data_IF_631385746489
#
_entry.id   IF_631385746489
#
_cell.length_a   1.000
_cell.length_b   1.000
_cell.length_c   1.000
_cell.angle_alpha   90.00
_cell.angle_beta   90.00
_cell.angle_gamma   90.00
#
_symmetry.space_group_name_H-M   'P 1'
#
loop_
_entity.id
_entity.type
_entity.pdbx_description
1 polymer ?
#
# COMPACT_ATOMS: atom_id res chain seq x y z
N UNK A 1 30.38 17.09 -49.78
CA UNK A 1 29.65 16.86 -49.18
C UNK A 1 29.87 16.71 -47.95
N UNK A 2 28.40 17.12 -47.73
CA UNK A 2 27.89 17.38 -46.01
C UNK A 2 26.93 16.57 -45.93
N UNK A 3 27.61 15.29 -44.93
CA UNK A 3 26.14 14.34 -44.42
C UNK A 3 25.85 14.81 -43.48
N UNK A 4 24.53 15.10 -43.78
CA UNK A 4 22.92 15.73 -42.61
C UNK A 4 22.98 14.53 -41.55
N UNK A 5 23.44 14.28 -40.66
CA UNK A 5 22.77 13.58 -39.86
C UNK A 5 22.09 14.24 -39.22
N UNK A 6 20.82 14.40 -39.49
CA UNK A 6 19.77 14.54 -38.77
C UNK A 6 19.30 13.18 -38.07
N UNK A 7 19.69 12.62 -36.87
CA UNK A 7 19.50 11.42 -36.40
C UNK A 7 17.59 11.45 -36.38
N UNK A 8 17.22 10.51 -37.56
CA UNK A 8 15.82 10.33 -37.16
C UNK A 8 15.90 9.19 -36.71
N UNK A 9 16.06 9.05 -35.25
CA UNK A 9 15.83 7.59 -34.74
C UNK A 9 14.62 7.38 -34.80
N UNK A 10 13.92 6.71 -35.67
CA UNK A 10 12.48 6.42 -35.05
C UNK A 10 11.92 6.08 -33.78
N UNK A 11 11.90 6.75 -32.68
CA UNK A 11 11.58 5.96 -31.56
C UNK A 11 10.15 5.44 -31.93
N UNK A 12 10.06 4.19 -32.21
CA UNK A 12 9.01 3.63 -32.60
C UNK A 12 7.83 3.76 -32.24
N UNK A 13 6.21 4.38 -33.00
CA UNK A 13 4.94 4.90 -32.55
C UNK A 13 4.70 4.25 -31.09
N UNK A 14 4.84 3.54 -30.61
CA UNK A 14 4.19 2.76 -29.79
C UNK A 14 5.14 2.60 -28.55
N UNK A 15 6.99 3.68 -28.30
CA UNK A 15 7.02 3.64 -27.21
C UNK A 15 6.48 5.05 -26.34
N UNK A 16 6.15 5.95 -27.77
CA UNK A 16 5.27 7.56 -27.42
C UNK A 16 3.97 7.45 -26.80
N UNK A 17 3.22 6.51 -27.30
CA UNK A 17 1.84 6.36 -27.09
C UNK A 17 1.64 5.39 -25.84
N UNK A 18 2.89 4.91 -25.17
CA UNK A 18 3.00 4.12 -23.43
C UNK A 18 3.68 4.92 -22.19
N UNK A 19 4.40 5.70 -23.19
CA UNK A 19 5.69 5.76 -22.45
C UNK A 19 5.55 6.15 -20.65
N UNK A 20 4.13 6.85 -20.32
CA UNK A 20 3.55 6.79 -19.29
C UNK A 20 3.57 5.97 -18.48
N UNK A 21 2.81 4.76 -19.00
CA UNK A 21 2.72 3.57 -17.88
C UNK A 21 3.95 2.95 -17.72
N UNK A 22 4.81 3.05 -18.94
CA UNK A 22 6.19 2.15 -18.85
C UNK A 22 6.85 3.62 -17.57
N UNK A 23 6.94 4.39 -18.16
CA UNK A 23 7.86 5.16 -16.38
C UNK A 23 6.96 4.68 -15.10
N UNK A 24 5.77 4.78 -15.12
CA UNK A 24 5.13 4.42 -13.76
C UNK A 24 5.33 3.40 -13.63
N UNK A 25 5.34 1.62 -14.17
CA UNK A 25 6.26 0.67 -13.81
C UNK A 25 7.33 0.80 -14.20
N UNK A 26 8.42 1.38 -14.39
CA UNK A 26 9.86 1.07 -13.91
C UNK A 26 9.90 1.87 -12.52
N UNK A 27 9.32 2.96 -12.24
CA UNK A 27 9.44 3.36 -11.11
C UNK A 27 8.95 2.50 -9.75
N UNK A 28 7.75 2.03 -10.22
CA UNK A 28 6.87 1.22 -9.21
C UNK A 28 8.51 0.04 -8.88
N UNK A 29 8.57 -0.72 -10.02
CA UNK A 29 10.16 -1.48 -10.31
C UNK A 29 11.04 -0.99 -9.25
N UNK A 30 11.43 0.04 -9.61
CA UNK A 30 12.28 0.42 -9.03
C UNK A 30 12.25 0.57 -7.40
N UNK A 31 11.29 1.38 -6.88
CA UNK A 31 10.94 1.67 -5.57
C UNK A 31 10.92 0.10 -4.78
N UNK A 32 10.33 -0.98 -5.38
CA UNK A 32 10.32 -2.10 -4.72
C UNK A 32 11.49 -2.95 -4.79
N UNK A 33 12.54 -2.62 -5.82
CA UNK A 33 13.75 -3.47 -5.75
C UNK A 33 14.50 -2.72 -4.62
N UNK A 34 14.84 -1.26 -4.17
CA UNK A 34 15.37 -0.48 -3.61
C UNK A 34 14.95 -0.96 -2.29
N UNK A 35 13.60 -1.46 -1.65
CA UNK A 35 12.80 -1.73 -0.52
C UNK A 35 13.83 -2.98 0.04
N UNK A 36 13.77 -3.46 -1.41
CA UNK A 36 13.88 -5.27 -1.15
C UNK A 36 15.67 -5.48 -0.83
N UNK A 37 16.54 -4.82 -1.45
CA UNK A 37 18.12 -4.54 -0.90
C UNK A 37 18.08 -4.09 -0.15
N UNK A 38 17.90 -2.95 0.39
CA UNK A 38 17.89 -2.07 1.40
C UNK A 38 16.68 -2.57 2.66
N UNK A 39 16.86 -3.45 3.43
CA UNK A 39 15.94 -3.92 4.35
C UNK A 39 15.95 -2.90 5.78
N UNK A 40 15.22 -1.50 5.96
CA UNK A 40 14.99 -1.34 6.90
C UNK A 40 14.85 -1.80 8.03
N UNK A 41 15.58 -2.17 9.20
CA UNK A 41 15.78 -2.91 10.75
C UNK A 41 15.46 -1.85 11.85
N UNK A 42 15.52 -0.64 12.18
CA UNK A 42 15.18 -0.06 13.25
C UNK A 42 13.61 1.33 12.59
N UNK A 43 12.75 0.51 13.87
CA UNK A 43 11.34 1.04 13.34
C UNK A 43 11.25 2.73 13.14
N UNK A 44 12.43 3.33 12.98
CA UNK A 44 12.43 4.80 12.71
C UNK A 44 13.00 5.01 11.34
N UNK A 45 13.56 3.78 10.64
CA UNK A 45 14.29 4.28 9.42
C UNK A 45 13.00 3.37 9.04
N UNK A 46 12.43 2.48 8.92
CA UNK A 46 10.97 1.90 7.79
C UNK A 46 10.25 3.00 7.89
N UNK A 47 9.85 3.74 8.77
CA UNK A 47 8.91 5.29 8.87
C UNK A 47 9.18 6.27 7.91
N UNK A 48 10.46 6.54 8.06
CA UNK A 48 11.19 7.45 7.06
C UNK A 48 11.55 7.07 5.56
N UNK A 49 11.92 5.58 5.55
CA UNK A 49 12.09 4.61 4.02
C UNK A 49 10.47 4.50 3.12
N UNK A 50 9.34 4.65 4.16
CA UNK A 50 8.30 4.34 3.45
C UNK A 50 7.97 5.83 3.16
N UNK A 51 7.83 7.09 3.84
CA UNK A 51 7.58 8.08 3.14
C UNK A 51 7.98 8.75 2.04
N UNK A 52 9.74 8.54 2.08
CA UNK A 52 10.47 8.64 0.99
C UNK A 52 10.47 7.76 -0.21
N UNK A 53 9.95 6.47 0.11
CA UNK A 53 9.50 5.86 -0.99
C UNK A 53 8.28 5.32 -2.12
N UNK A 54 7.16 5.31 -0.72
CA UNK A 54 5.51 5.19 -1.30
C UNK A 54 5.13 6.27 -0.97
N UNK A 55 5.66 7.85 -0.54
CA UNK A 55 4.61 8.59 -0.59
C UNK A 55 5.85 9.62 -1.58
N UNK A 56 6.73 10.67 -1.24
CA UNK A 56 7.91 11.51 -1.73
C UNK A 56 7.89 11.06 -2.88
N UNK A 57 8.33 9.85 -3.29
CA UNK A 57 9.03 9.78 -4.84
C UNK A 57 7.73 9.55 -5.84
N UNK A 58 6.55 8.73 -5.13
CA UNK A 58 5.31 8.83 -6.22
C UNK A 58 5.04 10.33 -6.64
N UNK A 59 4.78 11.08 -5.73
CA UNK A 59 3.88 12.55 -5.59
C UNK A 59 5.10 13.38 -6.61
N UNK A 60 6.27 13.29 -6.42
CA UNK A 60 7.70 13.82 -7.37
C UNK A 60 6.97 13.73 -8.68
N UNK A 61 7.05 12.23 -9.12
CA UNK A 61 6.67 11.73 -10.03
C UNK A 61 5.99 11.94 -10.54
N UNK A 62 4.66 11.90 -9.89
CA UNK A 62 3.29 12.45 -10.21
C UNK A 62 3.23 14.10 -10.89
N UNK A 63 3.53 14.67 -10.23
CA UNK A 63 3.64 16.30 -10.06
C UNK A 63 4.73 16.53 -11.39
N UNK A 64 5.84 16.30 -11.34
CA UNK A 64 7.51 16.67 -12.05
C UNK A 64 7.50 16.07 -13.52
N UNK A 65 6.89 14.93 -13.46
CA UNK A 65 7.50 13.75 -14.63
C UNK A 65 6.33 13.88 -15.16
N UNK A 66 5.32 13.35 -14.76
CA UNK A 66 4.29 13.17 -15.49
C UNK A 66 3.50 14.22 -15.45
N UNK A 67 3.26 15.29 -15.20
CA UNK A 67 2.27 16.64 -14.84
C UNK A 67 1.07 16.84 -14.65
N UNK A 68 0.60 15.27 -13.65
CA UNK A 68 -0.76 15.21 -13.90
C UNK A 68 -1.71 15.36 -12.19
N UNK A 69 -2.61 15.42 -11.94
CA UNK A 69 -3.15 16.16 -10.99
C UNK A 69 -3.25 14.54 -9.88
N UNK A 70 -3.07 14.95 -9.04
CA UNK A 70 -2.91 13.60 -7.66
C UNK A 70 -4.33 13.25 -7.76
N UNK A 71 -5.52 14.44 -7.86
CA UNK A 71 -6.67 13.58 -7.88
C UNK A 71 -6.79 12.42 -8.83
N UNK A 72 -6.12 11.92 -10.08
CA UNK A 72 -6.11 10.91 -10.64
C UNK A 72 -5.56 10.15 -9.88
N UNK A 73 -4.75 9.97 -8.75
CA UNK A 73 -4.19 8.77 -8.77
C UNK A 73 -4.94 8.53 -7.12
N UNK A 74 -6.39 8.85 -6.85
CA UNK A 74 -7.44 8.58 -5.77
C UNK A 74 -7.06 9.63 -4.47
N UNK A 75 -6.27 10.79 -4.63
CA UNK A 75 -6.56 11.61 -3.81
C UNK A 75 -7.72 12.69 -3.76
N UNK A 76 -8.76 12.28 -3.78
CA UNK A 76 -9.97 12.50 -3.79
C UNK A 76 -10.87 12.43 -3.31
N UNK A 77 -12.60 12.40 -2.89
CA UNK A 77 -13.37 11.64 -2.35
C UNK A 77 -14.16 10.85 -2.69
N UNK A 78 -14.13 10.98 -3.96
CA UNK A 78 -14.74 10.53 -5.01
C UNK A 78 -15.72 9.87 -4.69
N UNK A 79 -16.30 8.26 -4.74
CA UNK A 79 -17.55 7.71 -4.66
C UNK A 79 -17.98 7.70 -3.23
N UNK A 80 -18.22 8.55 -1.93
CA UNK A 80 -18.48 8.38 -0.84
C UNK A 80 -19.31 6.91 -0.35
N UNK A 81 -20.41 6.71 -1.04
CA UNK A 81 -21.01 5.71 -0.52
C UNK A 81 -20.35 4.37 -0.63
N UNK A 82 -19.80 4.07 -2.36
CA UNK A 82 -19.55 2.71 -2.37
C UNK A 82 -18.43 3.06 -1.59
N UNK A 83 -17.41 3.79 -1.45
CA UNK A 83 -16.21 4.29 -0.64
C UNK A 83 -16.47 3.22 1.19
N UNK A 84 -17.76 3.87 1.56
CA UNK A 84 -17.87 3.57 2.82
C UNK A 84 -18.00 1.77 3.08
N UNK A 85 -18.98 1.92 2.20
CA UNK A 85 -19.84 0.15 2.10
C UNK A 85 -18.96 -0.85 2.03
N UNK A 86 -17.79 -0.21 0.77
CA UNK A 86 -17.42 -1.67 0.38
C UNK A 86 -15.77 -1.68 1.62
N UNK A 87 -15.26 -0.43 2.34
CA UNK A 87 -14.43 -0.07 3.66
C UNK A 87 -14.97 -0.95 4.36
N UNK A 88 -16.44 -0.60 4.78
CA UNK A 88 -16.64 -1.59 6.07
C UNK A 88 -17.03 -2.79 6.00
N UNK A 89 -17.29 -3.00 4.76
CA UNK A 89 -16.98 -5.14 4.36
C UNK A 89 -15.84 -5.70 3.86
N UNK A 90 -14.55 -4.95 3.80
CA UNK A 90 -13.30 -5.40 3.92
C UNK A 90 -12.76 -4.88 5.41
N UNK A 91 -13.02 -4.68 6.03
CA UNK A 91 -12.57 -4.07 7.54
C UNK A 91 -13.10 -5.51 8.15
N UNK A 92 -14.96 -5.70 8.24
CA UNK A 92 -15.26 -6.83 8.64
C UNK A 92 -14.74 -8.30 8.04
N UNK A 93 -14.75 -8.15 7.03
CA UNK A 93 -13.73 -9.43 6.76
C UNK A 93 -12.75 -10.03 7.15
N UNK A 94 -11.76 -8.62 6.95
CA UNK A 94 -10.31 -8.83 6.98
C UNK A 94 -9.88 -8.83 8.94
N UNK A 95 -10.69 -8.25 9.38
CA UNK A 95 -10.97 -8.13 10.84
C UNK A 95 -11.34 -9.26 11.48
N UNK A 96 -12.41 -10.54 10.74
CA UNK A 96 -12.21 -11.63 11.54
C UNK A 96 -11.34 -12.59 10.90
N UNK A 97 -10.65 -12.12 9.48
CA UNK A 97 -9.63 -12.83 9.37
C UNK A 97 -8.73 -12.66 10.32
N UNK A 98 -8.33 -11.78 10.83
CA UNK A 98 -6.74 -11.16 11.89
C UNK A 98 -7.10 -11.58 13.17
N UNK A 99 -8.66 -11.85 13.77
CA UNK A 99 -9.06 -12.89 14.69
C UNK A 99 -8.39 -13.50 14.48
N UNK A 100 -9.05 -14.67 13.60
CA UNK A 100 -8.63 -16.10 13.40
C UNK A 100 -7.07 -16.20 13.74
N UNK A 101 -6.36 -15.69 12.77
CA UNK A 101 -4.88 -15.35 12.89
C UNK A 101 -4.57 -15.49 14.69
N UNK A 102 -4.76 -14.28 15.08
CA UNK A 102 -4.38 -14.17 16.50
C UNK A 102 -5.11 -15.46 17.97
N UNK A 103 -5.83 -15.77 17.27
CA UNK A 103 -6.78 -16.72 18.08
C UNK A 103 -5.43 -18.25 18.17
N UNK A 104 -4.81 -18.52 17.23
CA UNK A 104 -4.09 -19.59 17.11
C UNK A 104 -2.30 -19.19 17.06
N UNK A 105 -1.77 -19.35 18.42
CA UNK A 105 -0.74 -19.46 19.34
C UNK A 105 0.30 -19.40 18.12
N UNK A 106 0.61 -20.78 17.53
CA UNK A 106 1.92 -20.72 16.30
C UNK A 106 1.64 -19.64 15.42
N UNK A 107 0.32 -19.00 15.53
CA UNK A 107 0.92 -17.60 14.09
C UNK A 107 0.96 -16.31 14.84
N UNK A 108 -0.03 -16.43 15.99
CA UNK A 108 0.17 -14.95 17.04
C UNK A 108 1.57 -14.90 16.95
N UNK A 109 2.77 -15.82 17.48
CA UNK A 109 3.81 -15.52 18.00
C UNK A 109 4.91 -15.31 16.76
N UNK A 110 4.11 -15.12 15.51
CA UNK A 110 4.78 -14.56 14.50
C UNK A 110 4.67 -12.88 14.34
N UNK A 111 3.94 -12.56 14.78
CA UNK A 111 3.23 -11.28 15.00
C UNK A 111 4.19 -10.50 15.96
N UNK A 112 4.40 -9.17 14.75
CA UNK A 112 5.46 -8.16 15.81
C UNK A 112 4.55 -6.62 16.33
N UNK A 113 4.65 -6.81 17.51
CA UNK A 113 4.20 -5.37 18.14
C UNK A 113 5.05 -4.78 18.91
N UNK A 114 5.54 -3.49 18.56
CA UNK A 114 6.04 -2.05 18.99
C UNK A 114 5.90 -2.65 20.85
N UNK A 115 7.57 -2.78 20.57
CA UNK A 115 7.46 -2.83 22.00
C UNK A 115 7.59 -1.34 23.25
N UNK A 116 6.67 -1.35 24.02
CA UNK A 116 6.08 -0.71 25.01
C UNK A 116 4.52 0.41 24.61
N UNK A 117 4.01 -0.28 23.36
CA UNK A 117 2.89 -0.01 23.26
C UNK A 117 1.45 -0.66 23.91
N UNK A 118 1.78 -1.91 24.24
CA UNK A 118 1.07 -2.74 25.14
C UNK A 118 1.11 -2.00 26.71
N UNK A 119 1.90 -1.16 27.18
CA UNK A 119 1.93 -0.65 28.44
C UNK A 119 1.75 0.33 28.95
N UNK A 120 0.95 1.48 27.52
CA UNK A 120 0.98 2.56 27.96
C UNK A 120 -0.10 3.38 26.79
N UNK A 121 -1.18 3.47 27.30
CA UNK A 121 -2.77 3.84 26.84
C UNK A 121 -2.03 5.28 25.09
N UNK A 122 -1.45 6.34 25.74
CA UNK A 122 -1.24 7.10 25.78
C UNK A 122 -0.08 6.98 24.24
N UNK A 123 1.08 6.00 24.60
CA UNK A 123 2.00 5.66 23.73
C UNK A 123 1.28 4.98 22.65
N UNK A 124 0.42 4.14 23.01
CA UNK A 124 -0.48 3.94 21.58
C UNK A 124 -1.43 4.44 20.90
N UNK A 125 -1.88 5.03 21.65
CA UNK A 125 -2.55 6.39 20.73
C UNK A 125 -1.64 7.64 20.09
N UNK A 126 -1.11 7.56 20.33
CA UNK A 126 0.06 8.11 19.84
C UNK A 126 0.72 7.51 18.97
N UNK A 127 1.28 6.12 18.58
CA UNK A 127 1.93 5.53 17.84
C UNK A 127 0.63 5.04 16.36
N UNK A 128 -0.42 5.25 17.59
CA UNK A 128 -1.41 4.52 15.93
C UNK A 128 -1.99 5.69 15.21
N UNK A 129 -1.80 6.74 15.70
CA UNK A 129 -2.33 8.25 14.82
C UNK A 129 -0.84 8.99 14.15
N UNK A 130 0.21 8.81 14.71
CA UNK A 130 1.25 9.66 14.62
C UNK A 130 2.01 8.90 13.35
N UNK A 131 2.52 7.57 13.45
CA UNK A 131 3.22 6.63 12.69
C UNK A 131 2.12 5.74 12.32
N UNK A 132 1.55 4.48 12.73
CA UNK A 132 0.85 3.69 11.89
C UNK A 132 -0.55 4.45 10.70
N UNK A 133 -1.28 5.46 11.31
CA UNK A 133 -1.99 6.41 10.17
C UNK A 133 -0.98 6.40 8.98
N UNK A 134 -0.25 7.53 9.12
CA UNK A 134 0.34 7.90 7.87
C UNK A 134 1.24 6.83 7.00
N UNK A 135 1.70 5.63 7.80
CA UNK A 135 2.12 4.62 6.84
C UNK A 135 1.21 3.92 6.24
N UNK A 136 0.25 3.40 6.81
CA UNK A 136 -1.43 3.34 6.15
C UNK A 136 -1.16 3.32 4.51
N UNK A 137 -1.34 5.06 4.59
CA UNK A 137 -1.65 6.29 3.76
C UNK A 137 -0.72 6.18 2.91
N UNK A 138 0.84 6.05 2.91
CA UNK A 138 1.67 6.29 2.34
C UNK A 138 1.62 4.84 0.87
N UNK A 139 1.44 3.52 2.04
CA UNK A 139 1.30 2.38 1.48
C UNK A 139 0.21 2.23 0.16
N UNK A 140 -0.98 2.39 0.75
CA UNK A 140 -2.55 2.83 0.06
C UNK A 140 -2.18 3.58 -1.03
N UNK A 141 -0.92 4.98 -0.96
CA UNK A 141 -1.16 5.96 -2.28
C UNK A 141 0.01 5.40 -3.31
N UNK A 142 1.11 4.32 -3.02
CA UNK A 142 1.80 3.71 -3.55
C UNK A 142 1.21 2.88 -4.39
N UNK A 143 0.45 1.87 -3.74
CA UNK A 143 -0.22 0.38 -4.89
C UNK A 143 -0.76 1.38 -4.87
N UNK A 144 -2.52 1.75 -4.34
CA UNK A 144 -3.46 1.64 -5.12
C UNK A 144 -3.56 3.45 -5.92
N UNK A 145 -2.96 4.11 -5.20
CA UNK A 145 -2.90 5.45 -6.03
C UNK A 145 -2.16 5.05 -7.38
N UNK A 146 -0.43 5.13 -6.86
CA UNK A 146 0.31 5.55 -8.01
C UNK A 146 0.11 4.35 -9.05
N UNK A 147 0.32 2.84 -8.49
CA UNK A 147 0.31 1.89 -9.22
C UNK A 147 -0.88 0.91 -9.91
N UNK A 148 -1.75 1.64 -9.14
CA UNK A 148 -3.29 0.69 -9.44
C UNK A 148 -3.57 1.69 -10.27
N UNK A 149 -4.21 2.89 -9.90
CA UNK A 149 -5.12 3.74 -10.55
C UNK A 149 -4.03 4.81 -11.62
N UNK A 150 -2.71 4.53 -11.25
CA UNK A 150 -1.80 5.16 -12.63
C UNK A 150 -2.02 4.14 -13.28
N UNK A 151 -1.66 2.84 -13.53
CA UNK A 151 -1.71 1.95 -14.44
C UNK A 151 -3.00 1.34 -15.21
N UNK A 152 -4.29 1.63 -14.73
CA UNK A 152 -5.73 1.58 -14.97
C UNK A 152 -6.11 1.77 -16.40
N UNK A 153 -5.98 2.86 -17.05
CA UNK A 153 -5.91 3.42 -18.17
C UNK A 153 -5.41 2.20 -18.95
N UNK A 154 -4.69 1.86 -19.20
CA UNK A 154 -3.87 0.75 -19.83
C UNK A 154 -4.60 -0.74 -19.32
N UNK A 155 -4.20 -0.79 -18.12
CA UNK A 155 -4.05 -2.46 -17.29
C UNK A 155 -6.08 -2.73 -17.37
N UNK A 156 -6.45 -1.79 -17.29
CA UNK A 156 -7.95 -1.91 -16.43
C UNK A 156 -8.33 -2.63 -14.97
N UNK A 157 -9.05 -3.74 -14.95
CA UNK A 157 -8.61 -4.32 -14.19
C UNK A 157 -7.93 -5.32 -13.51
N UNK A 158 -6.52 -5.46 -14.80
CA UNK A 158 -5.71 -6.14 -14.37
C UNK A 158 -4.65 -5.28 -13.56
N UNK A 159 -4.68 -3.85 -13.56
CA UNK A 159 -4.24 -3.19 -12.60
C UNK A 159 -4.24 -3.53 -10.85
N UNK A 160 -5.31 -3.89 -10.58
CA UNK A 160 -5.83 -4.20 -9.25
C UNK A 160 -4.70 -6.05 -8.92
N UNK A 161 -4.76 -6.69 -9.75
CA UNK A 161 -3.97 -8.08 -9.29
C UNK A 161 -2.53 -7.35 -9.53
N UNK A 162 -1.69 -6.99 -10.50
CA UNK A 162 -0.35 -6.37 -10.41
C UNK A 162 -0.32 -5.72 -9.69
N UNK A 163 -1.45 -4.90 -9.02
CA UNK A 163 -0.83 -3.80 -7.34
C UNK A 163 -0.66 -4.95 -6.36
N UNK A 164 -1.71 -5.87 -6.51
CA UNK A 164 -1.68 -7.08 -5.82
C UNK A 164 -0.15 -7.90 -4.97
N UNK A 165 -0.18 -8.16 -6.50
CA UNK A 165 0.93 -9.33 -6.34
C UNK A 165 2.21 -8.63 -5.97
N UNK A 166 2.62 -7.24 -6.45
CA UNK A 166 3.88 -7.24 -5.92
C UNK A 166 3.80 -6.49 -4.20
N UNK A 167 2.62 -5.97 -4.09
CA UNK A 167 2.33 -6.21 -2.70
C UNK A 167 2.73 -6.99 -1.50
N UNK A 168 2.18 -8.22 -2.15
CA UNK A 168 2.41 -9.24 -1.81
C UNK A 168 3.72 -9.96 -1.67
N UNK A 169 4.28 -9.40 -2.57
CA UNK A 169 5.72 -10.20 -2.87
C UNK A 169 6.68 -9.40 -2.19
N UNK A 170 6.17 -8.18 -1.36
CA UNK A 170 6.99 -7.93 -0.26
C UNK A 170 6.44 -8.54 1.20
N UNK A 171 5.60 -9.07 1.39
CA UNK A 171 5.29 -10.28 2.04
C UNK A 171 5.87 -11.31 2.32
N UNK A 172 6.49 -11.87 1.13
CA UNK A 172 6.89 -13.53 0.43
C UNK A 172 7.81 -14.09 1.35
N UNK A 173 8.25 -13.51 2.65
CA UNK A 173 9.59 -13.86 3.75
C UNK A 173 8.59 -14.21 4.83
N UNK A 174 7.20 -13.78 4.93
CA UNK A 174 6.42 -14.07 6.08
C UNK A 174 6.03 -15.18 6.15
N UNK A 175 5.46 -15.36 7.16
CA UNK A 175 4.59 -16.73 7.45
C UNK A 175 3.37 -16.93 6.20
N UNK A 176 3.02 -18.02 6.21
CA UNK A 176 1.65 -18.44 4.70
C UNK A 176 0.36 -17.85 4.92
N UNK A 177 -0.05 -17.79 6.35
CA UNK A 177 -1.25 -16.55 6.95
C UNK A 177 -0.98 -15.39 6.55
N UNK A 178 0.18 -15.07 6.97
CA UNK A 178 0.16 -13.57 6.83
C UNK A 178 0.18 -13.13 5.42
N UNK A 179 0.97 -14.15 4.23
CA UNK A 179 0.98 -14.22 2.96
C UNK A 179 -0.43 -13.49 2.46
N UNK A 180 -1.36 -15.02 2.73
CA UNK A 180 -2.85 -14.85 2.40
C UNK A 180 -3.16 -13.45 3.20
N UNK A 181 -3.08 -13.37 4.25
CA UNK A 181 -3.58 -11.86 4.89
C UNK A 181 -3.38 -10.74 4.05
N UNK A 182 -1.82 -10.36 3.50
CA UNK A 182 -1.83 -9.36 2.48
C UNK A 182 -2.35 -9.18 1.34
N UNK A 183 -2.46 -10.74 0.56
CA UNK A 183 -2.84 -10.66 -0.74
C UNK A 183 -4.82 -10.34 -0.78
N UNK A 184 -5.09 -10.67 0.47
CA UNK A 184 -6.69 -10.88 0.54
C UNK A 184 -6.85 -9.36 0.85
N UNK A 185 -6.16 -8.35 2.18
CA UNK A 185 -6.33 -6.82 2.05
C UNK A 185 -5.85 -5.70 0.69
N UNK A 186 -4.53 -6.43 0.05
CA UNK A 186 -4.62 -5.79 -1.05
C UNK A 186 -5.30 -5.95 -2.16
N UNK A 187 -6.20 -6.58 -2.39
CA UNK A 187 -7.28 -7.27 -3.28
C UNK A 187 -8.81 -6.09 -2.76
N UNK A 188 -8.48 -6.19 -1.38
CA UNK A 188 -9.92 -6.02 -0.81
C UNK A 188 -9.84 -4.19 -1.27
N UNK A 189 -8.45 -3.51 -0.49
CA UNK A 189 -8.32 -2.27 -0.70
C UNK A 189 -8.53 -1.71 -2.18
N UNK A 190 -7.76 -2.48 -2.97
CA UNK A 190 -7.99 -2.34 -4.24
C UNK A 190 -8.91 -2.23 -5.09
N UNK A 191 -9.68 -2.79 -4.31
CA UNK A 191 -11.16 -2.95 -5.10
C UNK A 191 -11.89 -1.67 -4.47
N UNK A 192 -12.07 -1.26 -3.32
CA UNK A 192 -12.46 -0.03 -2.66
C UNK A 192 -12.14 0.75 -3.12
N UNK A 193 -10.93 1.23 -3.40
CA UNK A 193 -10.35 2.26 -4.31
C UNK A 193 -10.80 1.98 -5.88
N UNK A 194 -11.16 1.72 -6.70
CA UNK A 194 -11.41 1.05 -8.41
C UNK A 194 -13.03 1.87 -8.16
N UNK A 195 -13.79 1.47 -6.76
CA UNK A 195 -15.06 2.01 -7.28
C UNK A 195 -15.31 3.00 -6.46
N UNK A 196 -15.05 3.46 -5.71
CA UNK A 196 -14.72 5.00 -4.84
C UNK A 196 -14.26 5.86 -5.57
N UNK A 197 -12.88 5.61 -6.33
CA UNK A 197 -12.06 6.19 -6.25
C UNK A 197 -11.44 7.45 -5.85
N UNK A 198 -11.16 6.61 -4.55
CA UNK A 198 -10.44 7.68 -2.86
C UNK A 198 -9.51 6.53 -2.75
N UNK A 199 -8.31 7.16 -2.30
CA UNK A 199 -7.53 6.58 -1.35
C UNK A 199 -8.04 6.40 -0.01
N UNK A 200 -8.92 7.46 0.35
CA UNK A 200 -9.19 7.65 2.10
C UNK A 200 -10.04 6.45 2.27
N UNK A 201 -10.82 5.86 2.21
CA UNK A 201 -11.45 4.88 2.57
C UNK A 201 -11.14 3.60 2.91
N UNK A 202 -10.33 3.30 1.67
CA UNK A 202 -9.44 2.33 1.58
C UNK A 202 -7.90 2.48 2.71
N UNK A 203 -7.52 3.94 3.18
CA UNK A 203 -6.15 3.74 3.84
C UNK A 203 -7.33 3.54 5.16
N UNK A 204 -8.25 4.56 5.50
CA UNK A 204 -8.94 4.43 7.05
C UNK A 204 -9.26 2.82 7.13
N UNK A 205 -9.89 1.95 5.87
CA UNK A 205 -10.41 0.66 6.63
C UNK A 205 -8.89 -0.37 6.44
N UNK A 206 -7.90 -0.12 5.99
CA UNK A 206 -6.48 -0.70 6.02
C UNK A 206 -6.32 -0.50 7.48
N UNK A 207 -5.97 1.07 8.05
CA UNK A 207 -4.90 1.00 9.28
C UNK A 207 -6.22 0.81 10.20
N UNK A 208 -7.71 1.09 10.25
CA UNK A 208 -8.84 0.44 11.48
C UNK A 208 -8.37 -0.94 11.63
N UNK A 209 -8.10 -2.06 10.53
CA UNK A 209 -7.93 -3.50 10.74
C UNK A 209 -6.59 -3.59 11.38
N UNK A 210 -5.16 -2.67 11.23
CA UNK A 210 -4.18 -3.28 11.94
C UNK A 210 -4.31 -2.25 13.37
N UNK A 211 -5.17 -1.97 13.17
CA UNK A 211 -5.30 -0.87 14.85
C UNK A 211 -6.13 -1.94 15.40
N UNK A 212 -6.87 -2.98 14.99
CA UNK A 212 -7.84 -3.97 15.54
C UNK A 212 -7.20 -5.10 16.13
N UNK A 213 -5.81 -5.54 15.18
CA UNK A 213 -4.93 -6.64 15.21
C UNK A 213 -3.81 -5.95 16.39
N UNK A 214 -3.74 -4.87 16.40
CA UNK A 214 -2.70 -4.36 17.73
C UNK A 214 -3.77 -4.65 19.02
N UNK A 215 -4.86 -4.54 19.11
CA UNK A 215 -5.38 -4.08 20.48
C UNK A 215 -5.86 -5.68 20.66
N UNK A 216 -6.51 -6.56 19.49
CA UNK A 216 -6.47 -8.01 19.95
C UNK A 216 -4.86 -8.39 20.64
N UNK A 217 -3.76 -8.38 19.87
CA UNK A 217 -2.61 -8.25 20.73
C UNK A 217 -2.52 -8.01 21.66
N UNK A 218 -2.73 -6.51 22.21
CA UNK A 218 -2.17 -6.04 23.74
C UNK A 218 -3.40 -6.86 24.51
N UNK A 219 -4.34 -7.20 24.32
CA UNK A 219 -5.48 -8.12 25.17
C UNK A 219 -4.78 -9.07 25.24
N UNK A 220 -4.35 -9.90 24.62
CA UNK A 220 -3.88 -11.45 24.91
C UNK A 220 -2.31 -11.32 25.59
N UNK A 221 -1.39 -10.01 25.00
CA UNK A 221 -0.28 -10.11 26.35
C UNK A 221 -0.78 -9.88 27.54
N UNK A 222 -1.80 -9.20 27.93
CA UNK A 222 -2.18 -8.20 29.81
C UNK A 222 -2.95 -9.01 30.01
N UNK A 223 -4.16 -10.09 29.37
CA UNK A 223 -5.11 -10.71 30.17
C UNK A 223 -5.08 -12.24 29.59
N UNK A 224 -3.88 -12.84 28.88
CA UNK A 224 -3.41 -14.40 28.66
C UNK A 224 -4.77 -14.94 27.95
N UNK A 225 -5.57 -14.42 26.63
CA UNK A 225 -6.25 -15.34 25.94
C UNK A 225 -7.51 -14.96 26.37
N UNK A 226 -8.53 -15.60 25.47
CA UNK A 226 -10.36 -15.90 25.65
C UNK A 226 -10.35 -17.48 25.59
#
# INVERSE_FOLDING_TARGET
>A
MAINLKNTSPQAPFLKKHRREFLIGFCALLVLLVRLIFPANLSGEVFWMSLALFFVFPLLIIRFVLNENLKDFGMKIGNARNGMILAAIAFLVLAAASYFIVSKVFWRNQLFLPSGIARNFWYFLWFELIIALPMHFFWEFFFRGFIQLGLEKKLGIFSLFLQSFFQTLLAIRGPWPMIFLVLGSSLFSGFVVQKSRSLYYSAAAMWLISLGLDIMLIRYINFGGF
#
